data_IF_647556981546
#
_entry.id   IF_647556981546
#
_cell.length_a   1.000
_cell.length_b   1.000
_cell.length_c   1.000
_cell.angle_alpha   90.00
_cell.angle_beta   90.00
_cell.angle_gamma   90.00
#
_symmetry.space_group_name_H-M   'P 1'
#
loop_
_entity.id
_entity.type
_entity.pdbx_description
1 polymer ?
#
# COMPACT_ATOMS: atom_id res chain seq x y z
N UNK A 1 -7.80 22.50 -0.12
CA UNK A 1 -7.60 21.78 0.83
C UNK A 1 -7.81 20.38 0.40
N UNK A 2 -7.26 19.56 0.91
CA UNK A 2 -7.22 18.30 0.44
C UNK A 2 -7.92 17.67 1.70
N UNK A 3 -9.27 17.98 2.18
CA UNK A 3 -9.32 17.40 3.48
C UNK A 3 -9.86 15.81 3.32
N UNK A 4 -9.78 15.01 4.61
CA UNK A 4 -10.29 13.42 4.78
C UNK A 4 -11.64 13.05 4.20
N UNK A 5 -11.85 12.66 3.06
CA UNK A 5 -13.03 12.27 2.77
C UNK A 5 -14.11 11.31 3.55
N UNK A 6 -15.18 10.97 3.64
CA UNK A 6 -16.26 10.44 4.51
C UNK A 6 -15.50 9.38 3.93
N UNK A 7 -15.16 8.73 3.02
CA UNK A 7 -14.79 7.50 2.48
C UNK A 7 -13.63 6.66 3.18
N UNK A 8 -12.63 7.52 3.28
CA UNK A 8 -11.01 7.27 3.76
C UNK A 8 -11.61 7.33 5.12
N UNK A 9 -12.59 7.79 6.28
CA UNK A 9 -12.64 6.98 7.58
C UNK A 9 -13.50 6.21 7.70
N UNK A 10 -14.37 5.54 6.51
CA UNK A 10 -14.97 4.56 6.96
C UNK A 10 -14.25 3.01 6.43
N UNK A 11 -13.47 3.65 5.37
CA UNK A 11 -12.69 2.59 4.51
C UNK A 11 -11.19 2.03 5.57
N UNK A 12 -10.94 3.22 6.02
CA UNK A 12 -9.32 3.43 6.24
C UNK A 12 -8.51 2.84 5.14
N UNK A 13 -8.57 3.92 4.18
CA UNK A 13 -8.19 3.92 3.23
C UNK A 13 -7.59 5.82 2.54
N UNK A 14 -6.66 6.31 2.58
CA UNK A 14 -6.34 7.64 2.29
C UNK A 14 -6.57 7.61 0.91
N UNK A 15 -5.83 6.43 0.00
CA UNK A 15 -6.10 6.89 -2.02
C UNK A 15 -7.54 7.04 -1.78
N UNK A 16 -8.70 6.89 -0.83
CA UNK A 16 -9.82 7.33 -1.51
C UNK A 16 -10.50 8.87 -1.57
N UNK A 17 -9.44 9.61 -1.07
CA UNK A 17 -9.50 10.98 -0.89
C UNK A 17 -8.99 11.45 -2.28
N UNK A 18 -8.03 10.94 -3.13
CA UNK A 18 -7.98 11.07 -4.17
C UNK A 18 -9.09 10.64 -5.30
N UNK A 19 -9.75 10.01 -5.42
CA UNK A 19 -11.13 9.36 -6.41
C UNK A 19 -12.62 10.27 -5.48
N UNK A 20 -12.41 10.55 -4.05
CA UNK A 20 -13.70 11.88 -3.56
C UNK A 20 -14.04 13.07 -4.65
N UNK A 21 -12.19 13.56 -4.80
CA UNK A 21 -12.28 14.66 -5.49
C UNK A 21 -12.05 14.70 -7.14
N UNK A 22 -12.13 13.56 -7.83
CA UNK A 22 -12.40 13.72 -8.88
C UNK A 22 -11.37 12.84 -9.58
N UNK A 23 -10.40 13.36 -8.81
CA UNK A 23 -8.77 12.51 -9.77
C UNK A 23 -8.88 11.24 -9.96
N UNK A 24 -7.63 10.90 -10.80
CA UNK A 24 -7.39 9.45 -10.76
C UNK A 24 -6.11 9.14 -10.20
N UNK A 25 -6.19 8.04 -10.33
CA UNK A 25 -4.85 6.77 -9.45
C UNK A 25 -4.47 6.03 -11.25
N UNK A 26 -3.44 6.13 -11.22
CA UNK A 26 -2.82 4.63 -12.61
C UNK A 26 -2.37 3.93 -11.91
N UNK A 27 -2.76 2.54 -12.17
CA UNK A 27 -2.35 1.36 -11.41
C UNK A 27 -2.13 0.46 -12.79
N UNK A 28 -0.92 -0.14 -12.95
CA UNK A 28 -0.26 -0.91 -14.04
C UNK A 28 -0.23 -2.35 -13.43
N UNK A 29 0.16 -3.21 -13.81
CA UNK A 29 0.76 -4.43 -13.71
C UNK A 29 2.07 -4.68 -13.13
N UNK A 30 2.68 -5.04 -12.09
CA UNK A 30 4.00 -5.21 -11.28
C UNK A 30 4.56 -6.10 -12.62
N UNK A 31 6.00 -5.35 -13.01
CA UNK A 31 6.74 -6.49 -13.61
C UNK A 31 7.56 -7.52 -13.18
N UNK A 32 7.65 -7.07 -11.85
CA UNK A 32 7.64 -8.78 -11.04
C UNK A 32 6.95 -8.27 -9.55
N UNK A 33 6.87 -10.15 -9.02
CA UNK A 33 6.45 -9.96 -7.76
C UNK A 33 7.29 -9.08 -6.71
N UNK A 34 6.94 -7.97 -5.73
CA UNK A 34 7.77 -7.40 -4.81
C UNK A 34 7.85 -7.90 -3.79
N UNK A 35 9.71 -8.41 -3.52
CA UNK A 35 9.97 -9.13 -1.75
C UNK A 35 9.00 -8.74 -1.07
N UNK A 36 8.84 -10.33 0.24
CA UNK A 36 8.34 -9.81 1.15
C UNK A 36 8.65 -8.68 2.08
N UNK A 37 7.57 -8.02 2.51
CA UNK A 37 7.43 -7.39 3.83
C UNK A 37 8.14 -7.52 4.95
N UNK A 38 8.95 -6.81 5.36
CA UNK A 38 9.70 -7.41 6.69
C UNK A 38 8.59 -6.05 8.12
N UNK A 39 8.02 -6.82 8.63
CA UNK A 39 6.74 -6.28 10.03
C UNK A 39 7.10 -6.53 11.05
N UNK A 40 8.12 -7.93 10.85
CA UNK A 40 8.12 -8.35 12.42
C UNK A 40 9.64 -8.80 12.72
N UNK A 41 10.07 -9.55 13.37
CA UNK A 41 11.29 -9.94 13.53
C UNK A 41 11.70 -11.06 12.56
N UNK A 42 10.57 -11.95 13.00
CA UNK A 42 10.42 -13.59 12.19
C UNK A 42 10.60 -13.36 10.59
N UNK A 43 9.92 -12.01 10.08
CA UNK A 43 10.14 -11.54 8.22
C UNK A 43 11.44 -11.30 8.42
N UNK A 44 12.00 -10.69 9.29
CA UNK A 44 13.51 -10.47 8.90
C UNK A 44 14.53 -11.57 9.13
N UNK A 45 14.21 -12.64 9.57
CA UNK A 45 14.95 -14.22 9.78
C UNK A 45 14.15 -14.94 8.50
N UNK A 46 13.27 -14.73 8.02
CA UNK A 46 12.84 -15.56 6.75
C UNK A 46 13.53 -14.77 5.52
N UNK A 47 13.51 -13.39 4.97
CA UNK A 47 14.08 -13.09 4.20
C UNK A 47 15.90 -13.12 4.43
N UNK A 48 16.31 -13.36 5.85
CA UNK A 48 17.78 -13.53 5.48
C UNK A 48 18.50 -14.88 5.19
N UNK A 49 17.37 -16.09 5.67
CA UNK A 49 17.36 -17.42 4.91
C UNK A 49 17.41 -17.78 3.71
N UNK A 50 16.55 -16.83 2.92
CA UNK A 50 16.46 -16.62 1.24
C UNK A 50 17.57 -16.10 0.47
N UNK A 51 18.55 -15.31 1.23
CA UNK A 51 19.43 -14.72 0.62
C UNK A 51 20.74 -15.46 1.16
N UNK A 52 21.19 -16.74 1.54
CA UNK A 52 22.30 -17.45 1.93
C UNK A 52 22.13 -18.46 0.39
#
# INVERSE_FOLDING_TARGET
>A
NWQPSPLEHIEMLEQLRVLWYGEKIHVAVAQEVPGTGVDTPEDLERVRAEMR
#
